data_IF_266763845929
#
_entry.id   IF_266763845929
#
_cell.length_a   1.000
_cell.length_b   1.000
_cell.length_c   1.000
_cell.angle_alpha   90.00
_cell.angle_beta   90.00
_cell.angle_gamma   90.00
#
_symmetry.space_group_name_H-M   'P 1'
#
loop_
_entity.id
_entity.type
_entity.pdbx_description
1 polymer ?
#
# COMPACT_ATOMS: atom_id res chain seq x y z
N UNK A 1 8.75 27.89 -0.32
CA UNK A 1 8.92 26.37 -0.86
C UNK A 1 9.51 26.20 -2.02
N UNK A 2 10.07 24.91 -1.78
CA UNK A 2 10.94 24.50 -2.97
C UNK A 2 10.28 23.37 -3.70
N UNK A 3 9.93 23.68 -4.84
CA UNK A 3 8.90 22.87 -5.70
C UNK A 3 9.47 21.05 -5.95
N UNK A 4 9.29 19.85 -5.78
CA UNK A 4 10.06 19.21 -5.89
C UNK A 4 10.48 19.03 -7.55
N UNK A 5 12.03 18.08 -7.51
CA UNK A 5 12.43 18.19 -8.62
C UNK A 5 13.11 16.86 -8.79
N UNK A 6 12.61 16.15 -9.74
CA UNK A 6 13.18 15.07 -10.00
C UNK A 6 14.60 14.68 -10.52
N UNK A 7 15.13 14.01 -9.11
CA UNK A 7 16.76 13.69 -10.34
C UNK A 7 17.04 12.21 -9.83
N UNK A 8 17.68 11.39 -10.52
CA UNK A 8 18.01 9.81 -10.99
C UNK A 8 18.51 9.60 -8.97
N UNK A 9 19.58 10.33 -9.09
CA UNK A 9 20.38 10.26 -8.40
C UNK A 9 20.43 10.87 -7.03
N UNK A 10 18.90 11.54 -6.80
CA UNK A 10 18.74 12.23 -5.69
C UNK A 10 18.03 11.85 -4.59
N UNK A 11 17.87 12.80 -3.55
CA UNK A 11 17.39 11.60 -2.18
C UNK A 11 15.92 10.98 -2.35
N UNK A 12 15.27 10.39 -1.23
CA UNK A 12 14.18 9.86 -0.72
C UNK A 12 13.21 10.50 -0.92
N UNK A 13 11.70 10.90 -1.23
CA UNK A 13 10.98 12.04 -1.38
C UNK A 13 9.75 11.51 -0.18
N UNK A 14 9.43 12.26 0.65
CA UNK A 14 8.04 12.43 1.00
C UNK A 14 7.48 14.00 0.60
N UNK A 15 6.22 13.92 -0.23
CA UNK A 15 5.54 15.56 -0.84
C UNK A 15 4.62 15.59 -0.17
N UNK A 16 4.24 16.01 0.24
CA UNK A 16 2.77 16.81 0.62
C UNK A 16 1.85 17.60 -0.11
N UNK A 17 0.56 16.86 -0.72
CA UNK A 17 -0.29 18.00 -1.35
C UNK A 17 -1.16 17.07 -2.44
N UNK A 18 -1.16 17.39 -3.41
CA UNK A 18 -2.33 16.61 -4.45
C UNK A 18 -0.98 15.83 -5.37
N UNK A 19 -1.82 14.54 -5.63
CA UNK A 19 -0.53 13.90 -6.23
C UNK A 19 -1.08 14.43 -7.56
N UNK A 20 -1.74 14.15 -8.39
CA UNK A 20 -1.82 15.08 -9.55
C UNK A 20 -0.71 15.97 -10.26
N UNK A 21 -1.06 16.99 -9.76
CA UNK A 21 0.12 17.90 -9.74
C UNK A 21 1.72 17.15 -9.50
N UNK A 22 1.98 16.40 -8.76
CA UNK A 22 3.03 15.88 -8.52
C UNK A 22 3.47 15.06 -9.46
N UNK A 23 2.37 14.23 -10.03
CA UNK A 23 3.04 13.24 -11.06
C UNK A 23 3.05 13.78 -12.29
N UNK A 24 2.71 14.86 -12.70
CA UNK A 24 2.44 15.82 -13.96
C UNK A 24 4.02 16.20 -13.90
N UNK A 25 4.59 16.95 -12.91
CA UNK A 25 6.11 17.23 -12.61
C UNK A 25 6.79 16.27 -12.98
N UNK A 26 6.92 15.13 -13.09
CA UNK A 26 7.46 13.79 -12.82
C UNK A 26 8.06 13.75 -14.34
N UNK A 27 9.33 13.64 -14.54
CA UNK A 27 9.76 12.79 -16.13
C UNK A 27 8.82 11.69 -16.38
N UNK A 28 9.10 11.21 -17.91
CA UNK A 28 8.57 9.85 -18.46
C UNK A 28 9.45 9.29 -18.40
N UNK A 29 9.06 7.94 -18.06
CA UNK A 29 9.80 6.72 -18.00
C UNK A 29 10.74 6.30 -16.90
N UNK A 30 10.64 7.26 -15.57
CA UNK A 30 11.70 7.26 -14.65
C UNK A 30 11.44 6.31 -13.43
N UNK A 31 10.53 5.67 -13.40
CA UNK A 31 9.69 5.25 -12.10
C UNK A 31 9.89 3.33 -12.06
N UNK A 32 10.32 2.48 -11.65
CA UNK A 32 10.40 1.60 -11.87
C UNK A 32 8.98 0.44 -11.19
N UNK A 33 8.41 0.99 -10.08
CA UNK A 33 7.57 0.30 -9.28
C UNK A 33 6.74 1.33 -8.93
N UNK A 34 5.43 0.76 -9.24
CA UNK A 34 4.32 1.95 -8.76
C UNK A 34 3.25 0.97 -7.93
N UNK A 35 3.37 1.47 -6.73
CA UNK A 35 2.26 0.50 -5.76
C UNK A 35 1.25 1.59 -5.85
N UNK A 36 -0.37 1.77 -5.48
CA UNK A 36 -1.14 2.35 -4.55
C UNK A 36 -2.40 1.80 -4.30
N UNK A 37 -2.80 2.33 -3.38
CA UNK A 37 -3.93 2.03 -2.31
C UNK A 37 -4.58 3.49 -2.11
N UNK A 38 -5.75 3.76 -2.98
CA UNK A 38 -6.43 4.91 -3.23
C UNK A 38 -7.39 4.52 -2.22
N UNK A 39 -8.02 5.70 -1.92
CA UNK A 39 -9.31 5.34 -0.74
C UNK A 39 -10.27 4.35 -1.83
N UNK A 40 -10.92 3.50 -1.17
CA UNK A 40 -12.01 2.27 -1.49
C UNK A 40 -13.35 3.08 -1.56
N UNK A 41 -13.62 3.37 -1.98
CA UNK A 41 -14.90 4.32 -2.51
C UNK A 41 -15.85 3.87 -2.03
N UNK A 42 -16.31 3.82 -0.63
CA UNK A 42 -16.94 2.90 0.41
C UNK A 42 -18.17 3.93 0.85
N UNK A 43 -18.84 4.79 -0.03
CA UNK A 43 -19.59 5.80 0.54
C UNK A 43 -20.04 5.63 2.11
N UNK A 44 -18.58 6.30 2.68
CA UNK A 44 -18.05 6.24 3.86
C UNK A 44 -17.34 7.07 5.01
N UNK A 45 -17.58 8.02 5.58
CA UNK A 45 -16.50 8.77 5.80
C UNK A 45 -15.51 7.96 6.43
N UNK A 46 -14.62 7.48 6.77
CA UNK A 46 -13.74 6.41 7.44
C UNK A 46 -13.40 6.93 8.66
N UNK A 47 -13.90 6.55 9.90
CA UNK A 47 -13.13 7.35 11.07
C UNK A 47 -12.96 6.29 11.92
N UNK A 48 -11.71 6.66 12.74
CA UNK A 48 -11.23 5.64 13.42
C UNK A 48 -11.09 6.11 14.97
N UNK A 49 -11.40 5.48 15.68
CA UNK A 49 -11.93 5.44 17.02
C UNK A 49 -10.80 5.10 17.44
N UNK A 50 -10.11 5.69 18.11
CA UNK A 50 -8.85 5.44 19.00
C UNK A 50 -9.62 5.04 20.24
N UNK A 51 -9.87 4.09 20.70
CA UNK A 51 -10.51 3.04 22.04
C UNK A 51 -9.07 3.19 23.13
N UNK A 52 -9.07 3.60 24.06
CA UNK A 52 -7.91 3.59 25.24
C UNK A 52 -8.85 2.89 26.62
N UNK A 53 -8.20 1.65 26.55
CA UNK A 53 -9.21 0.51 26.92
C UNK A 53 -8.43 0.98 28.49
N UNK A 54 -8.74 1.25 29.75
CA UNK A 54 -7.98 1.14 31.13
C UNK A 54 -9.16 0.30 32.38
N UNK A 55 -8.49 -0.75 32.76
CA UNK A 55 -8.99 -1.58 34.22
C UNK A 55 -9.41 -0.51 35.04
N UNK A 56 -10.68 -0.94 35.34
CA UNK A 56 -11.59 0.16 36.33
C UNK A 56 -12.24 -1.12 36.78
N UNK A 57 -12.73 -0.68 38.18
CA UNK A 57 -13.66 -1.26 38.93
C UNK A 57 -15.00 -0.98 38.87
N UNK A 58 -15.16 0.14 38.04
CA UNK A 58 -16.75 1.22 38.20
C UNK A 58 -17.10 0.97 36.69
N UNK A 59 -16.62 0.37 35.45
CA UNK A 59 -16.73 0.52 34.25
C UNK A 59 -17.80 -0.88 33.77
N UNK A 60 -18.91 -0.12 33.01
CA UNK A 60 -19.78 -1.19 32.78
C UNK A 60 -19.73 -2.17 31.38
N UNK A 61 -18.16 -2.50 31.52
CA UNK A 61 -18.29 -3.61 30.32
C UNK A 61 -16.86 -4.28 30.85
N UNK A 62 -17.47 -5.80 31.26
CA UNK A 62 -16.80 -6.47 31.66
C UNK A 62 -15.85 -6.93 30.47
N UNK A 63 -14.82 -7.34 30.52
CA UNK A 63 -13.73 -7.59 29.92
C UNK A 63 -13.50 -9.52 30.18
N UNK A 64 -12.37 -9.73 29.93
CA UNK A 64 -11.73 -11.38 29.88
C UNK A 64 -11.72 -11.80 31.07
N UNK A 65 -11.93 -12.52 31.82
CA UNK A 65 -11.48 -13.07 32.93
C UNK A 65 -12.19 -12.10 34.39
N UNK A 66 -13.60 -11.33 34.18
CA UNK A 66 -14.28 -10.57 35.05
C UNK A 66 -14.17 -9.53 35.47
N UNK A 67 -12.87 -9.13 34.75
CA UNK A 67 -12.59 -7.63 35.00
C UNK A 67 -13.38 -6.56 33.90
N UNK A 68 -13.54 -5.39 34.90
CA UNK A 68 -14.34 -4.30 34.17
C UNK A 68 -13.26 -3.42 33.51
N UNK A 69 -13.69 -2.84 32.22
CA UNK A 69 -12.61 -1.84 31.72
C UNK A 69 -13.53 -0.81 31.63
N UNK A 70 -12.66 0.51 31.98
CA UNK A 70 -13.75 1.76 31.18
C UNK A 70 -12.70 2.28 29.88
N UNK A 71 -13.74 2.57 29.29
CA UNK A 71 -13.84 2.83 27.91
C UNK A 71 -13.80 3.87 27.27
N UNK A 72 -12.31 4.63 27.27
CA UNK A 72 -12.85 6.15 26.78
C UNK A 72 -12.23 6.39 25.38
N UNK A 73 -13.04 7.23 24.77
CA UNK A 73 -12.80 7.70 23.38
C UNK A 73 -11.65 8.24 22.94
N UNK A 74 -10.84 7.95 22.43
CA UNK A 74 -9.83 8.80 21.70
C UNK A 74 -10.27 9.86 20.92
N UNK A 75 -8.93 10.21 20.13
CA UNK A 75 -9.60 11.12 19.03
C UNK A 75 -9.54 10.60 17.93
N UNK A 76 -11.28 11.18 17.54
CA UNK A 76 -11.77 10.53 16.14
C UNK A 76 -10.67 11.15 15.21
N UNK A 77 -10.54 10.48 13.97
CA UNK A 77 -9.61 10.35 13.07
C UNK A 77 -10.49 10.03 11.51
N UNK A 78 -10.74 10.97 11.20
CA UNK A 78 -11.80 10.46 9.99
C UNK A 78 -10.77 11.31 8.64
N UNK A 79 -11.17 10.54 7.47
CA UNK A 79 -10.80 11.06 6.35
C UNK A 79 -11.89 10.39 5.34
N UNK A 80 -12.65 11.02 4.04
CA UNK A 80 -13.57 11.29 3.58
C UNK A 80 -13.36 10.40 1.98
N UNK A 81 -13.89 9.13 1.94
CA UNK A 81 -13.55 8.24 0.39
C UNK A 81 -14.83 8.11 -0.32
N UNK A 82 -15.53 9.20 0.21
CA UNK A 82 -16.55 8.93 -1.13
C UNK A 82 -16.82 10.04 -1.66
N UNK A 83 -16.57 9.45 -2.97
CA UNK A 83 -16.51 11.06 -4.21
C UNK A 83 -17.36 10.69 -5.18
N UNK A 84 -17.88 11.72 -5.49
CA UNK A 84 -19.26 12.10 -6.25
C UNK A 84 -18.72 11.06 -7.81
N UNK A 85 -17.49 11.43 -8.45
CA UNK A 85 -17.30 10.50 -9.16
C UNK A 85 -15.65 10.31 -9.15
N UNK A 86 -15.58 9.30 -8.67
CA UNK A 86 -14.47 8.07 -8.09
C UNK A 86 -13.84 7.64 -9.34
N UNK A 87 -13.84 7.61 -10.64
CA UNK A 87 -13.26 7.17 -11.71
C UNK A 87 -12.76 8.39 -12.83
N UNK A 88 -13.53 9.95 -12.56
CA UNK A 88 -13.12 11.57 -12.66
C UNK A 88 -12.05 11.63 -12.00
N UNK A 89 -11.62 10.78 -10.70
CA UNK A 89 -10.70 11.31 -9.98
C UNK A 89 -9.46 10.56 -10.35
N UNK A 90 -9.68 8.93 -10.34
CA UNK A 90 -8.45 7.96 -9.96
C UNK A 90 -7.70 8.55 -11.76
N UNK A 91 -8.77 7.97 -12.64
CA UNK A 91 -8.41 8.01 -14.24
C UNK A 91 -7.20 9.03 -14.52
N UNK A 92 -7.52 10.50 -14.36
CA UNK A 92 -5.94 11.05 -14.46
C UNK A 92 -4.82 10.78 -13.97
N UNK A 93 -5.05 9.62 -12.72
CA UNK A 93 -3.89 9.82 -11.84
C UNK A 93 -2.76 8.83 -12.49
N UNK A 94 -3.91 7.66 -12.92
CA UNK A 94 -3.74 6.31 -13.58
C UNK A 94 -2.99 6.71 -14.77
N UNK A 95 -3.69 7.56 -15.32
CA UNK A 95 -2.90 7.97 -17.10
C UNK A 95 -1.41 8.72 -16.84
N UNK A 96 -1.15 9.18 -15.35
CA UNK A 96 0.00 9.82 -15.60
C UNK A 96 0.99 8.90 -14.75
N UNK A 97 0.56 8.06 -13.85
CA UNK A 97 1.51 6.62 -13.27
C UNK A 97 1.53 6.34 -14.60
N UNK A 98 0.99 5.80 -15.38
CA UNK A 98 1.58 5.06 -16.26
C UNK A 98 2.72 5.58 -17.37
N UNK A 99 2.18 7.12 -17.64
CA UNK A 99 3.60 7.33 -18.37
C UNK A 99 4.72 7.61 -17.59
N UNK A 100 4.44 7.99 -16.32
CA UNK A 100 6.44 8.06 -15.42
C UNK A 100 6.77 6.60 -15.12
N UNK A 101 5.84 5.23 -15.64
CA UNK A 101 6.26 3.91 -15.69
C UNK A 101 7.77 4.23 -16.33
N UNK A 102 8.62 3.51 -15.86
CA UNK A 102 9.77 3.26 -16.80
C UNK A 102 9.09 1.85 -18.01
N UNK A 103 10.11 1.37 -19.10
CA UNK A 103 9.60 0.60 -19.74
C UNK A 103 9.90 -0.51 -19.36
N UNK A 104 10.88 -1.47 -18.26
CA UNK A 104 10.42 -2.73 -17.58
C UNK A 104 9.71 -2.04 -16.52
N UNK A 105 8.93 -1.45 -16.20
CA UNK A 105 8.24 -0.90 -14.66
C UNK A 105 6.72 -1.36 -14.72
N UNK A 106 6.36 -1.57 -13.74
CA UNK A 106 5.12 -2.80 -12.90
C UNK A 106 4.30 -1.38 -12.23
N UNK A 107 2.58 -1.79 -12.41
CA UNK A 107 1.82 -0.79 -11.41
C UNK A 107 1.06 -1.81 -11.03
N UNK A 108 1.35 -1.56 -9.84
CA UNK A 108 0.22 -2.55 -9.05
C UNK A 108 -0.81 -1.45 -7.87
N UNK A 109 -2.32 -1.85 -8.71
CA UNK A 109 -3.66 -0.78 -8.25
C UNK A 109 -4.15 -2.15 -6.84
N UNK A 110 -4.07 -1.18 -5.63
CA UNK A 110 -4.76 -2.19 -4.59
C UNK A 110 -6.07 -1.47 -4.67
N UNK A 111 -6.94 -2.70 -4.64
CA UNK A 111 -8.69 -1.83 -4.63
C UNK A 111 -9.54 -3.30 -3.92
N UNK A 112 -10.75 -2.49 -3.26
CA UNK A 112 -11.22 -3.97 -2.67
C UNK A 112 -12.36 -4.67 -3.67
N UNK A 113 -13.43 -6.22 -3.37
CA UNK A 113 -14.66 -5.85 -4.43
C UNK A 113 -15.42 -4.86 -4.96
N UNK A 114 -15.59 -3.95 -4.65
CA UNK A 114 -16.72 -2.68 -5.00
C UNK A 114 -16.39 -2.59 -5.92
N UNK A 115 -14.42 -1.74 -6.27
CA UNK A 115 -14.33 -0.94 -7.53
C UNK A 115 -12.85 -2.02 -8.11
N UNK A 116 -12.54 -3.02 -8.01
CA UNK A 116 -11.64 -3.95 -8.65
C UNK A 116 -12.16 -4.39 -10.09
N UNK A 117 -13.39 -4.72 -10.35
CA UNK A 117 -13.95 -5.01 -11.35
C UNK A 117 -13.92 -4.05 -12.59
N UNK A 118 -14.20 -2.47 -12.00
CA UNK A 118 -14.37 -1.25 -12.98
C UNK A 118 -13.11 -1.41 -13.45
N UNK A 119 -12.47 -1.21 -12.28
CA UNK A 119 -10.94 -1.03 -12.42
C UNK A 119 -10.25 -1.45 -13.41
N UNK A 120 -10.01 -2.89 -13.52
CA UNK A 120 -9.59 -3.90 -14.63
C UNK A 120 -10.32 -3.44 -15.57
N UNK A 121 -11.49 -3.27 -16.43
CA UNK A 121 -12.18 -2.67 -17.61
C UNK A 121 -11.58 -1.58 -17.78
N UNK A 122 -11.33 -0.64 -16.61
CA UNK A 122 -10.88 0.95 -17.15
C UNK A 122 -9.17 0.82 -17.72
N UNK A 123 -8.27 0.21 -16.69
CA UNK A 123 -7.08 -0.23 -16.98
C UNK A 123 -6.63 -0.61 -18.50
N UNK A 124 -7.77 -2.15 -18.41
CA UNK A 124 -7.61 -2.45 -19.89
C UNK A 124 -7.33 -1.83 -21.45
N UNK A 125 -8.49 -0.74 -20.83
CA UNK A 125 -8.97 0.51 -21.75
C UNK A 125 -7.77 1.65 -22.14
N UNK A 126 -7.16 1.44 -21.11
CA UNK A 126 -6.10 2.68 -21.06
C UNK A 126 -4.31 2.41 -21.40
N UNK A 127 -4.39 0.94 -20.78
CA UNK A 127 -2.84 0.75 -20.85
C UNK A 127 -3.17 -0.75 -22.11
N UNK A 128 -3.88 -1.53 -22.49
CA UNK A 128 -3.82 -2.71 -22.99
C UNK A 128 -4.11 -3.74 -22.35
N UNK A 129 -4.96 -4.70 -22.85
CA UNK A 129 -5.14 -6.31 -22.11
C UNK A 129 -3.94 -6.90 -22.25
N UNK A 130 -3.20 -6.82 -23.08
CA UNK A 130 -1.80 -7.50 -22.76
C UNK A 130 -0.90 -7.33 -22.02
N UNK A 131 -0.94 -5.79 -21.31
CA UNK A 131 -0.50 -5.22 -20.47
C UNK A 131 -0.78 -6.04 -18.68
N UNK A 132 -1.86 -6.65 -19.04
CA UNK A 132 -2.60 -7.68 -17.62
C UNK A 132 -2.11 -8.77 -17.02
N UNK A 133 -0.61 -8.57 -15.93
CA UNK A 133 0.15 -9.64 -15.56
C UNK A 133 -0.60 -10.47 -14.80
N UNK A 134 -1.21 -9.90 -13.47
CA UNK A 134 -1.77 -11.07 -12.65
C UNK A 134 -3.19 -9.87 -12.08
N UNK A 135 -4.13 -10.59 -10.79
CA UNK A 135 -4.99 -10.47 -10.17
C UNK A 135 -4.28 -11.08 -9.12
N UNK A 136 -3.73 -10.66 -7.64
CA UNK A 136 -3.41 -11.65 -6.75
C UNK A 136 -4.57 -10.65 -5.39
N UNK A 137 -5.14 -11.96 -5.27
CA UNK A 137 -5.67 -12.22 -3.91
C UNK A 137 -5.43 -12.18 -2.60
N UNK A 138 -5.26 -10.66 -1.69
CA UNK A 138 -4.89 -10.96 -0.72
C UNK A 138 -6.26 -11.09 0.32
N UNK A 139 -5.79 -12.37 0.83
CA UNK A 139 -6.55 -13.00 1.89
C UNK A 139 -6.49 -12.56 3.07
N UNK A 140 -7.40 -12.56 3.99
CA UNK A 140 -7.03 -11.99 5.44
C UNK A 140 -8.28 -12.49 6.41
N UNK A 141 -8.11 -12.89 7.39
CA UNK A 141 -8.97 -13.39 8.74
C UNK A 141 -9.48 -12.17 9.77
N UNK A 142 -9.79 -10.74 9.12
CA UNK A 142 -9.69 -10.16 10.18
C UNK A 142 -11.51 -8.89 10.06
N UNK A 143 -11.91 -8.74 10.62
CA UNK A 143 -13.27 -7.69 10.25
C UNK A 143 -15.05 -8.66 9.85
N UNK A 144 -14.96 -8.06 9.39
CA UNK A 144 -16.37 -8.54 8.35
C UNK A 144 -16.97 -9.44 8.97
N UNK A 145 -18.45 -9.05 9.24
CA UNK A 145 -19.00 -10.42 10.09
C UNK A 145 -20.68 -10.15 8.62
N UNK A 146 -20.91 -11.30 8.73
CA UNK A 146 -22.42 -11.34 8.15
C UNK A 146 -23.11 -12.41 8.00
N UNK A 147 -24.81 -12.37 8.47
CA UNK A 147 -25.64 -13.70 8.84
C UNK A 147 -26.47 -13.60 7.43
N UNK A 148 -26.43 -12.96 6.79
CA UNK A 148 -26.93 -12.47 5.29
C UNK A 148 -26.03 -12.99 4.24
N UNK A 149 -24.76 -12.92 4.10
CA UNK A 149 -23.91 -13.22 2.79
C UNK A 149 -22.83 -13.63 3.32
N UNK A 150 -21.88 -14.17 2.89
CA UNK A 150 -20.40 -14.27 2.60
C UNK A 150 -19.69 -12.88 3.40
N UNK A 151 -19.26 -12.99 4.24
CA UNK A 151 -18.10 -11.92 4.85
C UNK A 151 -16.58 -11.88 3.51
N UNK A 152 -16.52 -10.32 3.06
CA UNK A 152 -15.32 -10.37 2.21
C UNK A 152 -14.36 -10.07 3.08
N UNK A 153 -13.62 -11.24 2.79
CA UNK A 153 -12.20 -11.29 3.61
C UNK A 153 -10.82 -10.99 2.78
N UNK A 154 -11.04 -10.33 1.71
CA UNK A 154 -9.99 -10.23 0.81
C UNK A 154 -10.12 -8.76 0.06
N UNK A 155 -9.14 -8.38 -0.25
CA UNK A 155 -9.00 -7.19 -1.29
C UNK A 155 -8.30 -7.74 -2.14
N UNK A 156 -7.99 -7.23 -3.26
CA UNK A 156 -7.70 -7.59 -4.60
C UNK A 156 -6.41 -6.26 -5.33
N UNK A 157 -5.54 -6.89 -5.78
CA UNK A 157 -4.26 -5.99 -6.78
C UNK A 157 -4.21 -6.14 -7.64
N UNK A 158 -5.02 -5.52 -8.60
CA UNK A 158 -4.08 -6.08 -10.13
C UNK A 158 -2.57 -5.38 -10.89
N UNK A 159 -2.38 -5.91 -11.33
CA UNK A 159 -0.53 -5.94 -11.49
C UNK A 159 -0.75 -5.83 -13.60
N UNK A 160 -0.45 -4.81 -13.97
CA UNK A 160 -0.10 -3.96 -15.02
C UNK A 160 1.89 -3.87 -15.40
N UNK A 161 1.81 -4.46 -16.34
CA UNK A 161 3.77 -4.21 -16.42
C UNK A 161 3.43 -3.42 -17.69
N UNK A 162 4.49 -2.13 -17.92
CA UNK A 162 4.74 -1.40 -18.87
C UNK A 162 4.71 -2.37 -20.47
N UNK A 163 5.52 -3.01 -20.61
CA UNK A 163 5.86 -4.23 -21.57
C UNK A 163 5.98 -5.12 -21.50
N UNK A 164 4.76 -6.19 -21.93
CA UNK A 164 4.58 -7.55 -21.78
C UNK A 164 6.05 -8.24 -22.11
N UNK A 165 6.36 -8.22 -22.67
CA UNK A 165 7.72 -8.52 -23.61
C UNK A 165 8.94 -8.64 -22.40
N UNK A 166 9.28 -7.38 -21.71
CA UNK A 166 10.07 -7.22 -20.86
C UNK A 166 9.71 -6.12 -19.75
N UNK A 167 9.62 -7.06 -18.96
CA UNK A 167 9.71 -6.40 -17.54
C UNK A 167 10.10 -7.03 -16.13
N UNK A 168 10.32 -6.09 -15.29
CA UNK A 168 11.17 -6.41 -13.77
C UNK A 168 10.30 -7.86 -13.25
N UNK A 169 10.40 -9.16 -13.09
CA UNK A 169 10.00 -10.12 -11.72
C UNK A 169 11.36 -10.97 -11.69
N UNK A 170 11.53 -10.64 -10.45
CA UNK A 170 12.39 -11.61 -9.55
C UNK A 170 12.30 -12.81 -9.06
N UNK A 171 11.41 -13.84 -9.42
CA UNK A 171 11.16 -14.53 -8.70
C UNK A 171 12.33 -15.57 -7.73
N UNK A 172 13.48 -15.05 -7.64
CA UNK A 172 14.42 -15.97 -6.82
C UNK A 172 14.29 -14.99 -5.79
N UNK A 173 14.49 -13.49 -5.69
CA UNK A 173 14.44 -12.79 -4.56
C UNK A 173 13.47 -12.47 -3.49
N UNK A 174 11.95 -13.34 -4.20
CA UNK A 174 11.04 -12.96 -3.27
C UNK A 174 11.51 -14.04 -2.49
N UNK A 175 10.55 -13.86 -1.10
CA UNK A 175 10.49 -14.67 0.02
C UNK A 175 9.50 -16.13 0.23
N UNK A 176 10.29 -17.10 0.10
CA UNK A 176 9.71 -18.46 -0.18
C UNK A 176 8.55 -18.51 0.94
N UNK A 177 7.64 -19.21 0.45
CA UNK A 177 6.87 -20.44 1.66
C UNK A 177 6.36 -21.11 1.49
N UNK A 178 6.34 -22.30 2.33
CA UNK A 178 6.08 -23.66 2.77
C UNK A 178 5.12 -24.14 1.69
N UNK A 179 5.57 -25.46 1.31
CA UNK A 179 4.77 -26.16 0.52
C UNK A 179 3.57 -26.49 1.25
N UNK A 180 1.92 -26.62 1.19
CA UNK A 180 0.76 -26.79 1.47
C UNK A 180 0.37 -28.46 1.58
N UNK A 181 1.20 -29.25 0.75
CA UNK A 181 1.71 -30.34 0.79
C UNK A 181 2.76 -30.80 0.72
N UNK A 182 4.25 -30.68 1.60
CA UNK A 182 5.54 -31.03 1.91
C UNK A 182 6.02 -32.32 0.66
N UNK A 183 5.28 -33.57 0.98
CA UNK A 183 4.92 -35.26 1.14
C UNK A 183 5.08 -35.10 -0.22
N UNK A 184 4.75 -34.16 -1.06
CA UNK A 184 4.39 -34.81 -2.42
C UNK A 184 5.51 -33.91 -3.35
N UNK A 185 6.58 -33.50 -2.76
CA UNK A 185 7.82 -32.86 -2.98
C UNK A 185 9.14 -33.60 -2.87
N UNK A 186 10.27 -33.68 -3.54
CA UNK A 186 11.34 -33.97 -2.72
C UNK A 186 11.87 -32.86 -1.51
N UNK A 187 12.55 -34.00 -0.31
CA UNK A 187 12.56 -32.83 0.95
C UNK A 187 13.26 -31.55 0.22
N UNK A 188 14.50 -31.43 -0.30
CA UNK A 188 15.28 -30.11 -0.90
C UNK A 188 14.01 -29.14 -1.57
N UNK A 189 13.20 -29.54 -2.21
CA UNK A 189 12.50 -28.67 -2.49
C UNK A 189 11.71 -28.38 -1.51
N UNK A 190 11.13 -29.15 -0.46
CA UNK A 190 9.88 -28.58 0.91
C UNK A 190 11.09 -27.89 1.70
N UNK A 191 12.53 -28.26 2.26
CA UNK A 191 13.14 -27.43 2.80
C UNK A 191 13.24 -25.64 1.59
N UNK A 192 13.05 -25.98 0.43
CA UNK A 192 13.89 -24.70 -0.25
C UNK A 192 12.05 -23.82 -0.13
N UNK A 193 10.79 -24.49 -0.06
CA UNK A 193 9.81 -23.89 -0.13
C UNK A 193 9.68 -23.22 -1.72
N UNK A 194 8.64 -22.57 -2.32
CA UNK A 194 8.02 -22.55 -3.25
C UNK A 194 7.41 -20.72 -3.07
N UNK A 195 7.86 -20.33 -4.74
CA UNK A 195 7.44 -19.06 -4.68
C UNK A 195 6.07 -18.69 -4.41
N UNK A 196 5.18 -17.79 -3.70
CA UNK A 196 3.95 -17.57 -3.40
C UNK A 196 2.80 -17.17 -4.51
N UNK A 197 1.79 -18.30 -4.96
CA UNK A 197 0.73 -18.02 -5.81
C UNK A 197 0.84 -16.75 -6.05
N UNK A 198 -1.00 -16.83 -7.13
CA UNK A 198 -1.58 -15.13 -6.98
C UNK A 198 -2.32 -15.12 -5.40
N UNK A 199 -2.88 -16.03 -4.46
CA UNK A 199 -3.35 -15.80 -3.78
C UNK A 199 -2.49 -15.74 -2.25
N UNK A 200 -2.48 -14.64 -1.63
CA UNK A 200 -1.92 -14.68 -0.46
C UNK A 200 -2.59 -14.42 0.36
N UNK A 201 -2.02 -15.53 1.49
CA UNK A 201 -2.45 -15.26 3.32
C UNK A 201 -1.72 -14.63 3.84
N UNK A 202 -2.58 -13.21 3.76
CA UNK A 202 -1.23 -12.87 4.93
C UNK A 202 -2.40 -11.41 5.54
N UNK A 203 -2.14 -11.98 7.06
CA UNK A 203 -2.71 -10.94 8.38
C UNK A 203 -3.03 -9.86 7.74
N UNK A 204 -3.73 -9.05 8.32
CA UNK A 204 -4.03 -7.66 8.21
C UNK A 204 -2.43 -6.99 9.15
N UNK A 205 -2.21 -5.76 9.51
CA UNK A 205 -0.99 -5.30 10.91
C UNK A 205 -1.73 -5.71 11.91
N UNK A 206 -1.37 -6.07 12.92
CA UNK A 206 -1.99 -6.56 14.07
C UNK A 206 -2.09 -5.54 15.07
N UNK A 207 -3.28 -5.30 15.75
CA UNK A 207 -3.07 -4.32 17.15
C UNK A 207 -1.93 -3.83 17.48
N UNK A 208 -1.15 -5.24 18.45
CA UNK A 208 0.03 -5.32 18.98
C UNK A 208 1.29 -5.35 18.02
N UNK A 209 1.62 -5.32 16.73
CA UNK A 209 2.18 -5.47 15.87
C UNK A 209 3.24 -4.53 16.21
N UNK A 210 4.36 -4.88 16.03
CA UNK A 210 5.89 -3.46 15.83
C UNK A 210 5.78 -2.82 14.98
N UNK A 211 5.53 -3.23 13.78
CA UNK A 211 5.14 -2.22 12.69
C UNK A 211 4.10 -1.47 12.53
N UNK A 212 2.97 -1.23 13.48
CA UNK A 212 2.10 -0.67 13.91
C UNK A 212 2.40 0.71 13.85
N UNK A 213 1.98 1.82 12.78
CA UNK A 213 2.28 3.03 13.39
C UNK A 213 0.85 3.95 14.24
N UNK A 214 -0.30 3.18 13.73
CA UNK A 214 -0.79 3.90 14.49
C UNK A 214 -2.38 4.37 13.31
N UNK A 215 -1.86 4.45 12.13
CA UNK A 215 -2.63 4.87 11.13
C UNK A 215 -3.66 3.85 10.53
N UNK A 216 -4.87 4.58 10.33
CA UNK A 216 -6.15 3.59 10.26
C UNK A 216 -6.18 2.34 9.10
N UNK A 217 -5.68 2.77 7.89
CA UNK A 217 -5.14 1.94 6.80
C UNK A 217 -4.48 1.01 6.33
N UNK A 218 -3.28 1.55 7.58
CA UNK A 218 -1.77 0.89 6.97
C UNK A 218 -1.87 -0.59 6.91
N UNK A 219 -1.30 -0.45 5.48
CA UNK A 219 -1.12 -2.06 4.70
C UNK A 219 0.36 -2.51 5.29
N UNK A 220 0.17 -4.30 6.05
CA UNK A 220 1.28 -5.27 6.39
C UNK A 220 2.25 -5.20 5.15
N UNK A 221 3.95 -4.67 6.21
CA UNK A 221 5.25 -4.54 5.72
C UNK A 221 5.26 -5.78 4.58
N UNK A 222 4.93 -7.51 4.91
CA UNK A 222 4.89 -8.51 4.30
C UNK A 222 4.58 -8.78 2.70
N UNK A 223 3.25 -7.73 2.77
CA UNK A 223 2.66 -7.23 1.16
C UNK A 223 3.64 -6.88 0.55
N UNK A 224 3.65 -5.27 0.72
CA UNK A 224 4.79 -4.68 0.28
C UNK A 224 6.05 -5.05 -0.09
N UNK A 225 6.88 -6.08 0.73
CA UNK A 225 7.80 -6.67 0.75
C UNK A 225 7.85 -7.80 -0.39
N UNK A 226 7.27 -8.21 -0.77
CA UNK A 226 6.57 -9.29 -1.91
C UNK A 226 6.75 -8.34 -3.10
N UNK A 227 5.72 -7.48 -2.86
CA UNK A 227 5.76 -6.30 -4.44
C UNK A 227 7.30 -6.00 -4.57
N UNK A 228 7.83 -5.36 -4.21
CA UNK A 228 9.10 -4.28 -3.82
C UNK A 228 10.32 -5.85 -4.09
N UNK A 229 10.06 -6.83 -4.04
CA UNK A 229 11.24 -8.15 -4.35
C UNK A 229 10.79 -8.69 -5.84
N UNK A 230 9.76 -8.95 -5.65
CA UNK A 230 9.40 -9.37 -7.24
C UNK A 230 9.47 -8.02 -8.51
N UNK A 231 9.23 -6.93 -8.01
CA UNK A 231 9.47 -5.91 -9.42
C UNK A 231 9.95 -4.65 -9.11
N UNK A 232 11.24 -4.99 -8.57
CA UNK A 232 12.24 -4.13 -8.52
C UNK A 232 13.60 -4.49 -8.11
N UNK A 233 14.89 -3.57 -8.07
CA UNK A 233 16.29 -4.16 -8.20
C UNK A 233 16.24 -2.97 -7.16
N UNK A 234 17.65 -3.31 -5.96
CA UNK A 234 18.22 -2.19 -5.41
C UNK A 234 18.58 -0.92 -6.13
N UNK A 235 18.52 0.15 -5.73
CA UNK A 235 18.63 1.09 -5.97
C UNK A 235 17.34 1.71 -7.34
N UNK A 236 16.68 1.34 -7.33
CA UNK A 236 15.64 1.15 -8.14
C UNK A 236 14.32 2.33 -7.61
N UNK A 237 13.70 3.19 -8.46
CA UNK A 237 12.48 3.96 -7.88
C UNK A 237 11.45 3.61 -7.62
N UNK A 238 10.75 3.94 -6.09
CA UNK A 238 9.35 3.15 -5.69
C UNK A 238 8.89 4.13 -5.41
N UNK A 239 7.47 4.36 -6.31
CA UNK A 239 6.17 5.59 -6.09
C UNK A 239 4.94 5.07 -5.35
N UNK A 240 4.59 5.89 -4.35
CA UNK A 240 3.34 5.46 -3.94
C UNK A 240 2.70 6.70 -3.75
N UNK A 241 2.15 7.59 -4.32
CA UNK A 241 0.90 8.28 -4.47
C UNK A 241 0.00 8.32 -3.55
N UNK A 242 -0.81 7.74 -3.05
CA UNK A 242 -1.86 7.34 -1.75
C UNK A 242 -0.63 6.76 -0.88
N UNK A 243 0.43 7.21 -0.15
CA UNK A 243 1.73 6.84 0.71
C UNK A 243 0.73 6.37 2.29
N UNK A 244 -0.34 7.40 2.66
CA UNK A 244 -1.07 6.98 3.89
C UNK A 244 0.30 6.88 4.90
N UNK A 245 0.00 5.46 6.01
CA UNK A 245 1.26 5.62 7.01
C UNK A 245 2.56 5.37 6.16
N UNK A 246 2.91 5.44 4.72
CA UNK A 246 4.46 5.23 4.33
C UNK A 246 5.09 3.81 3.97
N UNK A 247 4.16 2.81 4.32
CA UNK A 247 4.71 1.41 4.11
C UNK A 247 5.11 0.55 3.30
N UNK A 248 5.00 1.60 2.07
CA UNK A 248 5.98 1.18 0.86
C UNK A 248 7.67 1.90 0.46
N UNK A 249 7.31 3.10 1.23
CA UNK A 249 8.96 3.81 1.27
C UNK A 249 9.12 2.95 2.43
N UNK A 250 9.02 2.31 3.44
CA UNK A 250 9.53 1.83 4.68
C UNK A 250 10.40 0.51 4.30
N UNK A 251 9.40 -0.10 3.75
CA UNK A 251 9.89 -1.30 2.94
C UNK A 251 10.80 -0.99 1.58
N UNK A 252 10.59 -0.27 0.32
CA UNK A 252 11.88 0.04 -0.11
C UNK A 252 12.60 0.48 0.29
N UNK A 253 12.93 1.51 1.21
CA UNK A 253 14.32 1.40 2.18
C UNK A 253 14.73 0.24 2.90
N UNK A 254 13.88 -0.62 3.66
CA UNK A 254 14.83 -1.89 4.03
C UNK A 254 15.61 -2.82 2.87
N UNK A 255 14.95 -2.53 1.49
CA UNK A 255 15.58 -3.76 0.39
C UNK A 255 16.47 -2.79 -0.09
N UNK A 256 16.51 -1.74 0.00
CA UNK A 256 17.83 -1.07 -0.37
C UNK A 256 17.48 -0.05 -2.18
N UNK A 257 15.58 0.23 -1.90
CA UNK A 257 15.24 1.01 -3.31
C UNK A 257 15.06 2.13 -2.79
N UNK A 258 15.34 3.51 -4.06
CA UNK A 258 14.40 4.53 -3.71
C UNK A 258 13.04 4.41 -3.33
N UNK A 259 12.43 5.92 -2.73
CA UNK A 259 10.93 6.48 -3.17
C UNK A 259 10.70 7.37 -3.38
N UNK A 260 9.57 7.58 -3.70
CA UNK A 260 8.65 9.12 -3.56
C UNK A 260 7.26 8.50 -3.05
N UNK A 261 7.37 9.11 -2.16
CA UNK A 261 5.65 9.29 -1.06
C UNK A 261 4.77 9.94 -1.22
N UNK A 262 3.90 10.26 -1.82
CA UNK A 262 3.07 11.54 -2.11
C UNK A 262 1.56 11.33 -1.10
N UNK A 263 1.36 12.27 -0.62
CA UNK A 263 -0.40 11.95 0.51
C UNK A 263 -0.49 13.96 0.50
N UNK A 264 -1.97 14.12 0.62
CA UNK A 264 -2.11 15.30 1.14
C UNK A 264 -2.55 15.29 2.51
N UNK A 265 -3.02 14.51 3.18
CA UNK A 265 -3.25 14.05 4.61
C UNK A 265 -2.11 14.19 5.54
N UNK A 266 -2.54 15.41 6.47
CA UNK A 266 -1.58 16.03 7.61
C UNK A 266 -1.37 14.79 8.53
N UNK A 267 -2.15 13.91 8.89
CA UNK A 267 -1.56 12.80 9.47
C UNK A 267 -1.30 11.96 9.14
N UNK A 268 -1.33 11.49 8.08
CA UNK A 268 -0.34 10.65 7.06
C UNK A 268 1.39 10.97 6.87
N UNK A 269 1.33 12.83 6.40
CA UNK A 269 2.90 13.02 6.54
C UNK A 269 3.77 12.78 7.75
N UNK A 270 2.61 13.07 9.16
CA UNK A 270 3.38 13.26 10.18
C UNK A 270 3.52 11.72 10.52
N UNK A 271 2.75 10.60 10.21
CA UNK A 271 3.02 9.29 10.11
C UNK A 271 4.52 8.89 9.66
N UNK A 272 4.19 9.24 7.95
CA UNK A 272 5.35 8.47 6.97
C UNK A 272 7.10 9.86 8.12
N UNK A 273 7.19 10.52 8.32
CA UNK A 273 8.04 11.25 8.45
C UNK A 273 8.76 10.33 10.08
N UNK A 274 7.68 10.11 11.18
CA UNK A 274 8.39 9.78 12.31
C UNK A 274 8.19 8.02 11.75
N UNK A 275 7.71 7.59 10.89
CA UNK A 275 8.58 6.04 10.53
C UNK A 275 9.77 5.79 10.04
N UNK A 276 10.00 6.75 8.70
CA UNK A 276 11.13 7.00 8.00
C UNK A 276 12.32 8.07 8.46
N UNK A 277 11.87 9.08 9.71
CA UNK A 277 13.10 9.96 10.22
C UNK A 277 13.76 8.64 11.59
N UNK A 278 13.00 7.43 12.08
CA UNK A 278 13.80 6.88 12.57
C UNK A 278 15.34 6.44 12.72
N UNK A 279 15.85 6.41 11.89
CA UNK A 279 16.99 5.91 11.60
C UNK A 279 17.96 7.95 10.86
N UNK A 280 18.97 7.97 11.17
CA UNK A 280 19.77 8.73 10.53
C UNK A 280 20.23 8.51 9.43
N UNK A 281 19.69 9.30 8.26
CA UNK A 281 19.36 9.56 7.13
C UNK A 281 19.38 11.12 6.65
N UNK A 282 20.34 11.08 6.21
CA UNK A 282 20.41 12.51 5.20
C UNK A 282 20.26 12.13 3.96
N UNK A 283 19.11 11.05 3.33
CA UNK A 283 18.66 11.25 1.99
C UNK A 283 17.34 11.04 1.75
N UNK A 284 16.62 11.70 3.02
CA UNK A 284 15.11 11.31 3.03
C UNK A 284 14.89 13.39 2.98
N UNK A 285 14.36 13.95 2.04
CA UNK A 285 13.84 15.21 2.02
C UNK A 285 12.18 15.13 2.08
N UNK A 286 11.56 16.26 2.61
CA UNK A 286 10.43 16.55 2.60
C UNK A 286 9.94 17.58 2.08
N UNK A 287 8.87 17.95 0.90
CA UNK A 287 8.26 18.84 0.57
C UNK A 287 7.25 19.13 0.54
N UNK A 288 6.82 20.06 0.36
CA UNK A 288 5.38 21.23 0.77
C UNK A 288 4.80 21.12 -0.76
N UNK A 289 4.14 20.62 -1.51
CA UNK A 289 3.46 21.90 -2.40
C UNK A 289 2.47 22.20 -2.66
N UNK A 290 1.70 22.37 -1.03
CA UNK A 290 0.83 22.67 -0.61
C UNK A 290 0.86 23.97 -0.37
N UNK A 291 1.76 24.82 0.63
CA UNK A 291 1.97 26.04 0.78
C UNK A 291 2.18 27.18 -0.48
N UNK A 292 1.35 27.39 -1.60
CA UNK A 292 1.47 28.18 -2.16
C UNK A 292 0.40 29.36 -1.37
N UNK A 293 1.34 30.04 -0.99
CA UNK A 293 0.27 31.69 -0.47
C UNK A 293 -0.67 32.56 -1.34
#
# INVERSE_FOLDING_TARGET
VTRYLFEPTGPNAIIAGDNLPVLQSLPEGVIDLIYIDPPFNTGRVQSRQSLQTSRSTTGTRIGFKGHSYETIKGVLTSYDDDFEDYWGFLEPRLVEAWRVLAPTGTLYLHLDYREVHYAKVMLDALFGRESFLNEIIWAYDYGARSKSKWPAKHDNILVYVKNPRDYTFNATAVDREPYMAPGLVTPEKAALGKLPTDVWWHTIVSPMGKEKTGYATQKPEGILRRIVQASSHEGDWVLDFFAGSGTTGAVARQLGRRFILVDQNPEALAVMQRRLDAGDCDDLVVYDEGASG
#
